data_IF_462588769189
#
_entry.id   IF_462588769189
#
_cell.length_a   1.000
_cell.length_b   1.000
_cell.length_c   1.000
_cell.angle_alpha   90.00
_cell.angle_beta   90.00
_cell.angle_gamma   90.00
#
_symmetry.space_group_name_H-M   'P 1'
#
loop_
_entity.id
_entity.type
_entity.pdbx_description
1 polymer ?
#
# COMPACT_ATOMS: atom_id res chain seq x y z
N UNK A 1 37.50 40.35 11.89
CA UNK A 1 38.99 39.28 11.60
C UNK A 1 37.83 38.25 11.90
N UNK A 2 37.37 38.15 13.35
CA UNK A 2 36.89 36.60 13.54
C UNK A 2 35.73 35.75 12.22
N UNK A 3 34.78 36.97 11.79
CA UNK A 3 34.08 36.25 10.47
C UNK A 3 35.13 35.75 9.48
N UNK A 4 36.32 36.45 9.41
CA UNK A 4 37.19 36.26 8.25
C UNK A 4 37.78 34.72 7.99
N UNK A 5 37.84 34.08 9.78
CA UNK A 5 38.70 33.16 9.62
C UNK A 5 37.86 32.46 10.09
N UNK A 6 36.43 32.36 10.00
CA UNK A 6 35.13 31.16 9.80
C UNK A 6 34.90 31.06 8.53
N UNK A 7 35.44 32.00 7.59
CA UNK A 7 35.26 31.32 6.16
C UNK A 7 36.56 30.59 5.63
N UNK A 8 37.49 31.08 6.24
CA UNK A 8 39.20 30.28 5.84
C UNK A 8 39.00 28.96 6.69
N UNK A 9 38.87 29.36 7.76
CA UNK A 9 38.46 27.58 8.42
C UNK A 9 37.34 26.66 8.12
N UNK A 10 36.04 27.02 6.97
CA UNK A 10 34.99 26.31 7.08
C UNK A 10 35.41 25.56 5.69
N UNK A 11 35.90 26.27 4.43
CA UNK A 11 36.37 25.52 3.35
C UNK A 11 37.18 24.38 3.50
N UNK A 12 38.48 24.02 4.11
CA UNK A 12 39.47 23.18 4.50
C UNK A 12 38.51 22.10 5.37
N UNK A 13 37.81 22.28 6.05
CA UNK A 13 36.81 21.35 6.74
C UNK A 13 35.93 20.85 6.21
N UNK A 14 34.95 21.48 5.59
CA UNK A 14 33.94 20.78 4.39
C UNK A 14 35.01 19.92 3.76
N UNK A 15 36.21 19.74 2.91
CA UNK A 15 36.66 19.41 2.00
C UNK A 15 37.84 18.23 2.91
N UNK A 16 38.17 18.25 4.03
CA UNK A 16 38.13 17.52 4.89
C UNK A 16 36.63 16.18 5.07
N UNK A 17 35.79 16.75 5.85
CA UNK A 17 34.47 15.57 5.47
C UNK A 17 34.48 15.02 4.26
N UNK A 18 34.03 15.94 3.39
CA UNK A 18 33.96 15.15 1.79
C UNK A 18 35.24 14.33 1.67
N UNK A 19 35.99 14.37 1.76
CA UNK A 19 37.07 13.29 1.62
C UNK A 19 36.92 12.19 2.33
N UNK A 20 37.18 12.31 3.89
CA UNK A 20 36.79 11.17 5.07
C UNK A 20 35.22 10.34 4.17
N UNK A 21 33.98 11.19 3.86
CA UNK A 21 32.87 10.31 3.18
C UNK A 21 33.20 9.88 1.82
N UNK A 22 33.92 9.92 1.43
CA UNK A 22 34.22 9.23 -0.16
C UNK A 22 35.15 8.14 0.50
N UNK A 23 35.81 8.14 1.10
CA UNK A 23 37.44 7.11 1.57
C UNK A 23 35.96 5.85 2.58
N UNK A 24 34.99 6.31 3.42
CA UNK A 24 34.18 5.12 3.85
C UNK A 24 33.42 4.94 2.88
N UNK A 25 33.17 5.72 1.95
CA UNK A 25 32.08 5.11 0.95
C UNK A 25 32.79 4.21 -0.11
N UNK A 26 34.15 4.18 -0.45
CA UNK A 26 34.77 3.62 -0.89
C UNK A 26 35.58 1.71 -0.29
N UNK A 27 35.52 2.11 0.86
CA UNK A 27 34.95 0.83 1.87
C UNK A 27 33.74 -0.31 1.81
N UNK A 28 32.62 0.76 1.09
CA UNK A 28 31.74 0.25 1.03
C UNK A 28 31.58 -0.54 0.03
N UNK A 29 32.36 -1.93 -0.55
CA UNK A 29 31.76 -2.61 -1.56
C UNK A 29 30.51 -3.31 -1.51
N UNK A 30 29.62 -3.21 -2.69
CA UNK A 30 28.38 -2.94 -2.88
C UNK A 30 28.35 -4.77 -2.75
N UNK A 31 28.21 -5.54 -1.30
CA UNK A 31 28.05 -6.98 -1.88
C UNK A 31 26.40 -6.90 -2.41
N UNK A 32 27.11 -7.40 -3.29
CA UNK A 32 26.23 -7.43 -4.52
C UNK A 32 26.04 -9.15 -4.74
N UNK A 33 25.42 -9.86 -3.76
CA UNK A 33 25.18 -11.04 -3.49
C UNK A 33 23.61 -10.65 -3.75
N UNK A 34 23.12 -10.51 -4.86
CA UNK A 34 21.78 -10.88 -5.20
C UNK A 34 22.17 -12.22 -5.78
N UNK A 35 21.86 -13.34 -4.66
CA UNK A 35 21.47 -14.51 -4.91
C UNK A 35 20.18 -14.54 -5.68
N UNK A 36 20.35 -14.88 -6.92
CA UNK A 36 19.21 -14.96 -7.51
C UNK A 36 18.32 -16.16 -6.44
N UNK A 37 17.99 -15.94 -5.55
CA UNK A 37 16.50 -17.18 -4.97
C UNK A 37 15.84 -16.89 -6.23
N UNK A 38 16.15 -17.92 -7.07
CA UNK A 38 15.36 -18.47 -7.90
C UNK A 38 14.17 -18.87 -6.98
N UNK A 39 12.89 -18.11 -7.31
CA UNK A 39 12.00 -17.83 -6.56
C UNK A 39 11.23 -19.93 -6.45
N UNK A 40 11.81 -20.37 -5.44
CA UNK A 40 11.15 -21.73 -4.84
C UNK A 40 9.86 -20.78 -4.66
N UNK A 41 8.95 -21.42 -5.87
CA UNK A 41 7.24 -21.14 -5.57
C UNK A 41 6.81 -21.78 -3.71
N UNK A 42 6.43 -21.35 -2.86
CA UNK A 42 6.31 -22.29 -2.09
C UNK A 42 5.31 -23.21 -2.59
N UNK A 43 6.02 -24.24 -2.72
CA UNK A 43 5.04 -25.70 -2.75
C UNK A 43 4.74 -25.84 -1.71
N UNK A 44 3.13 -25.25 -1.53
CA UNK A 44 2.42 -25.78 -0.45
C UNK A 44 2.42 -27.48 -0.44
N UNK A 45 3.73 -27.65 0.32
CA UNK A 45 3.59 -28.98 1.14
C UNK A 45 2.46 -29.09 2.60
N UNK A 46 1.02 -28.63 1.99
CA UNK A 46 0.56 -29.41 3.14
C UNK A 46 0.52 -31.09 3.25
N UNK A 47 1.12 -31.02 4.52
CA UNK A 47 1.26 -32.17 5.07
C UNK A 47 -0.04 -32.69 5.06
N UNK A 48 -0.26 -33.65 4.30
CA UNK A 48 -1.57 -34.70 4.30
C UNK A 48 -0.92 -35.46 5.09
N UNK A 49 -0.42 -36.11 6.37
CA UNK A 49 -0.31 -37.36 6.79
C UNK A 49 -1.46 -38.15 6.54
N UNK A 50 -1.52 -39.15 5.40
CA UNK A 50 -2.20 -40.02 5.20
C UNK A 50 -2.46 -40.94 6.57
N UNK A 51 -4.08 -40.69 6.96
CA UNK A 51 -4.36 -41.30 8.27
C UNK A 51 -3.92 -43.21 7.96
N UNK A 52 -3.28 -44.12 8.59
CA UNK A 52 -3.12 -44.96 8.13
C UNK A 52 -4.52 -45.86 8.79
N UNK A 53 -5.35 -45.41 9.24
CA UNK A 53 -6.39 -45.95 9.98
C UNK A 53 -7.71 -45.66 9.14
N UNK A 54 -8.97 -46.67 8.95
CA UNK A 54 -10.48 -46.35 8.77
C UNK A 54 -11.12 -45.01 9.50
N UNK A 55 -11.21 -43.75 9.14
CA UNK A 55 -11.73 -42.43 9.73
C UNK A 55 -11.11 -41.13 9.64
N UNK A 56 -10.51 -41.12 8.44
CA UNK A 56 -9.77 -40.12 7.57
C UNK A 56 -11.15 -39.42 7.03
N UNK A 57 -10.71 -37.68 7.95
CA UNK A 57 -11.85 -36.61 7.86
C UNK A 57 -11.35 -36.07 6.47
N UNK A 58 -11.85 -36.03 5.46
CA UNK A 58 -11.80 -35.18 4.48
C UNK A 58 -12.19 -33.63 4.59
N UNK A 59 -11.65 -33.01 5.20
CA UNK A 59 -11.62 -31.28 4.68
C UNK A 59 -10.75 -31.15 3.74
N UNK A 60 -12.18 -30.61 2.62
CA UNK A 60 -11.95 -30.02 1.29
C UNK A 60 -11.97 -28.98 1.82
N UNK A 61 -10.12 -28.58 1.94
CA UNK A 61 -9.58 -26.98 1.94
C UNK A 61 -10.30 -26.35 1.08
N UNK A 62 -11.55 -25.62 1.06
CA UNK A 62 -11.82 -25.00 -0.36
C UNK A 62 -10.13 -23.69 -0.64
N UNK A 63 -9.95 -23.66 -1.54
CA UNK A 63 -9.24 -22.10 -1.39
C UNK A 63 -10.10 -21.10 -1.52
N UNK A 64 -9.92 -20.77 -0.36
CA UNK A 64 -11.25 -19.15 0.38
C UNK A 64 -10.28 -18.15 -0.28
N UNK A 65 -10.69 -17.02 -1.02
CA UNK A 65 -9.84 -15.92 -1.11
C UNK A 65 -9.31 -15.16 0.21
N UNK A 66 -8.35 -14.63 0.09
CA UNK A 66 -7.35 -14.48 1.50
C UNK A 66 -7.59 -12.93 1.55
N UNK A 67 -8.20 -12.43 0.40
CA UNK A 67 -7.76 -10.68 0.57
C UNK A 67 -9.08 -9.93 1.37
N UNK A 68 -10.10 -10.40 1.60
CA UNK A 68 -11.37 -10.10 2.13
C UNK A 68 -10.35 -10.31 4.01
N UNK A 69 -10.21 -11.01 4.24
CA UNK A 69 -9.45 -11.61 5.76
C UNK A 69 -8.30 -10.43 5.70
N UNK A 70 -7.02 -10.27 5.22
CA UNK A 70 -6.02 -9.30 4.88
C UNK A 70 -6.69 -7.92 4.92
N UNK A 71 -7.39 -7.49 4.36
CA UNK A 71 -8.09 -6.05 4.28
C UNK A 71 -8.65 -5.79 5.23
N UNK A 72 -9.57 -6.89 6.23
CA UNK A 72 -9.97 -6.91 7.65
C UNK A 72 -8.74 -6.36 8.65
N UNK A 73 -7.90 -7.37 8.75
CA UNK A 73 -6.98 -6.94 9.39
C UNK A 73 -6.35 -6.21 9.21
N UNK A 74 -6.04 -4.80 7.90
CA UNK A 74 -5.08 -3.99 7.88
C UNK A 74 -5.70 -3.04 8.29
N UNK A 75 -6.53 -2.87 8.11
CA UNK A 75 -8.53 -1.69 8.62
C UNK A 75 -8.45 -1.69 10.21
N UNK A 76 -7.93 -2.70 10.87
CA UNK A 76 -8.34 -2.82 12.39
C UNK A 76 -7.98 -1.65 13.02
N UNK A 77 -9.06 -1.08 14.10
CA UNK A 77 -9.16 -0.15 15.30
C UNK A 77 -9.41 1.33 14.31
N UNK A 78 -9.66 0.95 12.77
CA UNK A 78 -10.02 2.31 12.25
C UNK A 78 -11.68 2.42 12.06
N UNK A 79 -11.77 3.79 11.58
CA UNK A 79 -13.22 3.92 11.16
C UNK A 79 -13.62 3.11 9.81
N UNK A 80 -12.43 2.68 8.97
CA UNK A 80 -12.95 1.54 8.00
C UNK A 80 -13.08 0.43 8.06
N UNK A 81 -13.05 0.06 9.34
CA UNK A 81 -13.13 -1.28 9.98
C UNK A 81 -14.42 -2.13 9.57
N UNK A 82 -15.45 -1.25 10.06
CA UNK A 82 -16.77 -2.14 9.99
C UNK A 82 -17.32 -2.07 8.31
N UNK A 83 -16.38 -1.34 7.18
CA UNK A 83 -16.72 -1.73 5.87
C UNK A 83 -15.97 -2.13 4.95
N UNK A 84 -14.99 -2.73 5.35
CA UNK A 84 -13.77 -3.84 4.88
C UNK A 84 -14.52 -4.64 4.03
N UNK A 85 -15.53 -5.54 4.42
CA UNK A 85 -15.95 -6.43 3.12
C UNK A 85 -16.55 -5.55 2.54
N UNK A 86 -17.51 -4.36 2.42
CA UNK A 86 -17.74 -4.07 1.63
C UNK A 86 -17.04 -3.21 0.36
N UNK A 87 -15.79 -2.82 1.91
CA UNK A 87 -14.73 -2.03 0.28
C UNK A 87 -14.44 -3.42 -0.65
N UNK A 88 -14.13 -4.44 -0.28
CA UNK A 88 -13.61 -5.42 -0.95
C UNK A 88 -14.61 -6.16 -2.33
N UNK A 89 -15.52 -6.29 -2.09
CA UNK A 89 -16.53 -6.61 -2.88
C UNK A 89 -16.92 -5.58 -3.79
N UNK A 90 -17.09 -3.86 -3.43
CA UNK A 90 -17.16 -3.01 -4.17
C UNK A 90 -16.46 -2.87 -5.06
N UNK A 91 -14.75 -2.43 -4.71
CA UNK A 91 -13.78 -2.25 -4.96
C UNK A 91 -13.66 -3.71 -6.50
N UNK A 92 -13.97 -4.73 -6.22
CA UNK A 92 -13.45 -6.00 -6.93
C UNK A 92 -15.02 -5.97 -8.27
N UNK A 93 -16.09 -5.58 -7.69
CA UNK A 93 -17.17 -5.43 -8.89
C UNK A 93 -16.89 -4.35 -9.77
N UNK A 94 -15.92 -3.51 -9.58
CA UNK A 94 -15.31 -2.17 -10.38
C UNK A 94 -13.72 -2.48 -11.18
N UNK A 95 -13.61 -3.84 -10.89
CA UNK A 95 -12.07 -4.06 -11.10
C UNK A 95 -11.97 -4.65 -12.35
N UNK A 96 -11.68 -3.67 -13.58
CA UNK A 96 -11.66 -4.60 -15.15
C UNK A 96 -10.78 -5.91 -14.69
N UNK A 97 -9.11 -6.03 -14.14
CA UNK A 97 -8.54 -7.04 -14.37
C UNK A 97 -8.70 -8.06 -13.47
N UNK A 98 -9.47 -7.87 -12.35
CA UNK A 98 -9.92 -8.43 -10.95
C UNK A 98 -8.71 -9.45 -10.16
N UNK A 99 -8.23 -8.31 -10.33
CA UNK A 99 -6.50 -9.02 -8.94
C UNK A 99 -6.59 -7.96 -7.95
N UNK A 100 -7.31 -7.23 -7.44
CA UNK A 100 -7.64 -6.15 -6.77
C UNK A 100 -6.87 -5.20 -6.95
N UNK A 101 -6.66 -4.65 -7.94
CA UNK A 101 -5.85 -3.33 -7.72
C UNK A 101 -6.60 -1.95 -7.36
N UNK A 102 -7.86 -1.94 -7.26
CA UNK A 102 -8.84 -1.22 -6.46
C UNK A 102 -8.76 -1.00 -5.26
N UNK A 103 -8.84 -2.25 -4.52
CA UNK A 103 -8.96 -2.51 -3.09
C UNK A 103 -7.67 -2.31 -2.89
N UNK A 104 -6.14 -2.09 -3.31
CA UNK A 104 -4.96 -1.86 -2.70
C UNK A 104 -4.60 -0.46 -2.70
N UNK A 105 -5.07 -0.16 -3.36
CA UNK A 105 -5.05 1.32 -4.43
C UNK A 105 -5.61 2.45 -3.26
N UNK A 106 -7.38 2.21 -2.91
CA UNK A 106 -8.20 2.46 -2.18
C UNK A 106 -7.15 2.60 -0.82
N UNK A 107 -6.75 1.31 -0.07
CA UNK A 107 -6.34 1.48 0.86
C UNK A 107 -5.03 2.14 1.09
N UNK A 108 -4.06 2.18 0.25
CA UNK A 108 -2.96 2.71 -0.04
C UNK A 108 -3.06 4.48 -0.09
N UNK A 109 -3.63 4.90 -0.56
CA UNK A 109 -4.26 6.32 -0.53
C UNK A 109 -4.70 6.83 0.90
N UNK A 110 -5.97 5.88 0.94
CA UNK A 110 -6.36 6.14 2.20
C UNK A 110 -5.74 6.34 3.77
N UNK A 111 -4.38 5.01 3.58
CA UNK A 111 -3.82 5.72 4.54
C UNK A 111 -2.98 6.54 4.72
N UNK A 112 -2.51 7.08 3.22
CA UNK A 112 -1.92 8.30 3.49
C UNK A 112 -2.51 9.57 3.92
N UNK A 113 -4.09 9.64 2.92
CA UNK A 113 -4.73 10.92 3.11
C UNK A 113 -5.35 11.36 4.21
N UNK A 114 -5.55 9.77 5.46
CA UNK A 114 -6.17 9.78 6.56
C UNK A 114 -5.94 9.01 7.47
N UNK A 115 -5.25 8.24 7.22
CA UNK A 115 -4.87 7.29 8.09
C UNK A 115 -5.94 6.09 8.31
N UNK A 116 -6.58 5.89 7.07
CA UNK A 116 -8.07 4.65 7.30
C UNK A 116 -8.95 5.61 7.94
N UNK A 117 -9.48 6.62 8.10
CA UNK A 117 -10.59 7.73 7.85
C UNK A 117 -10.59 8.14 9.41
N UNK A 118 -9.13 7.86 9.87
CA UNK A 118 -9.01 8.18 11.08
C UNK A 118 -8.61 9.87 11.19
N UNK A 119 -8.27 10.81 10.46
CA UNK A 119 -7.99 11.86 9.34
C UNK A 119 -9.13 12.67 8.59
N UNK A 120 -10.16 13.04 8.81
CA UNK A 120 -10.96 12.98 7.82
C UNK A 120 -11.81 14.51 8.41
N UNK A 121 -12.28 15.74 7.20
CA UNK A 121 -13.19 16.61 7.41
C UNK A 121 -14.24 15.80 7.92
N UNK A 122 -15.17 16.74 9.58
CA UNK A 122 -16.17 16.02 9.81
C UNK A 122 -17.50 16.29 9.26
N UNK A 123 -17.79 14.75 9.09
CA UNK A 123 -19.39 14.04 8.38
C UNK A 123 -18.80 14.20 6.95
N UNK A 124 -17.88 13.98 6.21
CA UNK A 124 -17.49 13.57 4.73
C UNK A 124 -17.09 12.25 4.39
N UNK A 125 -17.01 11.41 4.88
CA UNK A 125 -16.61 10.16 4.84
C UNK A 125 -15.85 9.73 4.13
N UNK A 126 -14.99 10.77 3.31
CA UNK A 126 -14.27 10.65 2.89
C UNK A 126 -13.01 10.69 2.81
N UNK A 127 -12.33 9.27 2.90
CA UNK A 127 -11.42 8.29 2.97
C UNK A 127 -9.86 8.97 2.50
N UNK A 128 -10.12 9.11 0.80
CA UNK A 128 -9.54 9.17 -0.29
C UNK A 128 -8.82 10.54 -0.48
N UNK A 129 -9.95 11.51 0.11
CA UNK A 129 -9.66 12.87 -0.78
C UNK A 129 -9.96 13.17 -1.85
N UNK A 130 -10.80 12.24 -2.19
CA UNK A 130 -11.57 12.33 -3.74
C UNK A 130 -12.13 13.31 -3.85
N UNK A 131 -12.39 14.38 -4.73
CA UNK A 131 -12.84 15.89 -5.05
C UNK A 131 -12.95 16.46 -3.96
N UNK A 132 -11.71 16.58 -3.54
CA UNK A 132 -11.36 17.96 -2.63
C UNK A 132 -10.15 18.57 -3.50
N UNK A 133 -10.70 20.18 -3.35
CA UNK A 133 -10.22 20.99 -4.09
C UNK A 133 -10.49 22.68 -3.54
N UNK A 134 -9.36 23.42 -3.93
CA UNK A 134 -9.77 24.50 -3.42
C UNK A 134 -10.99 25.44 -3.64
N UNK A 135 -12.01 25.52 -4.86
CA UNK A 135 -13.14 25.51 -4.57
C UNK A 135 -14.21 24.87 -3.82
N UNK A 136 -13.62 23.65 -2.89
CA UNK A 136 -14.96 22.68 -2.57
C UNK A 136 -14.21 21.44 -1.98
N UNK A 137 -15.23 20.87 -0.77
CA UNK A 137 -15.17 19.64 -0.75
C UNK A 137 -16.35 18.51 -1.13
N UNK A 138 -15.78 17.47 -1.48
CA UNK A 138 -16.94 16.41 -1.64
C UNK A 138 -16.59 15.68 -0.37
N UNK A 139 -18.32 15.77 0.14
CA UNK A 139 -18.78 14.92 1.13
C UNK A 139 -19.62 14.02 0.64
N UNK A 140 -19.69 12.84 1.38
CA UNK A 140 -20.59 12.02 1.42
C UNK A 140 -21.23 11.40 2.77
N UNK A 141 -22.44 10.87 2.33
CA UNK A 141 -23.32 10.63 3.44
C UNK A 141 -22.95 9.33 4.55
N UNK A 142 -22.04 8.61 3.59
CA UNK A 142 -22.12 7.65 4.45
C UNK A 142 -20.67 6.90 3.73
N UNK A 143 -19.61 6.26 4.68
CA UNK A 143 -18.56 5.28 3.78
C UNK A 143 -18.54 4.56 2.67
N UNK A 144 -19.90 3.84 2.81
CA UNK A 144 -20.30 3.24 1.39
C UNK A 144 -20.26 3.89 0.84
N UNK A 145 -21.13 5.09 0.37
CA UNK A 145 -21.34 5.85 -0.88
C UNK A 145 -20.23 6.50 -1.03
N UNK A 146 -19.16 6.51 -0.64
CA UNK A 146 -17.74 6.93 -1.00
C UNK A 146 -17.23 6.26 -1.38
N UNK A 147 -17.27 4.86 -0.80
CA UNK A 147 -16.49 3.82 -1.03
C UNK A 147 -16.74 3.70 -2.65
N UNK A 148 -18.23 3.20 -2.91
CA UNK A 148 -18.83 3.18 -4.49
C UNK A 148 -18.27 4.23 -5.63
N UNK A 149 -18.57 5.06 -5.20
CA UNK A 149 -18.35 6.52 -5.91
C UNK A 149 -17.03 6.72 -5.89
N UNK A 150 -16.03 6.05 -5.00
CA UNK A 150 -14.22 6.50 -5.50
C UNK A 150 -14.24 4.86 -6.38
N UNK A 151 -14.51 3.71 -6.16
CA UNK A 151 -14.37 2.62 -7.21
C UNK A 151 -14.83 2.61 -8.25
N UNK A 152 -15.79 3.20 -8.45
CA UNK A 152 -16.46 3.60 -9.82
C UNK A 152 -15.79 5.00 -10.49
N UNK A 153 -15.54 6.01 -9.76
CA UNK A 153 -14.78 6.74 -10.61
C UNK A 153 -13.24 6.74 -11.06
N UNK A 154 -12.55 5.81 -10.13
CA UNK A 154 -10.96 5.44 -10.09
C UNK A 154 -11.30 4.60 -11.18
N UNK A 155 -12.01 3.30 -11.50
CA UNK A 155 -11.75 2.50 -12.23
C UNK A 155 -12.26 3.13 -13.74
N UNK A 156 -13.11 4.33 -13.87
CA UNK A 156 -13.53 4.78 -15.17
C UNK A 156 -12.69 5.71 -15.20
N UNK A 157 -12.13 6.61 -14.46
CA UNK A 157 -11.37 7.63 -15.13
C UNK A 157 -9.63 7.62 -15.12
N UNK A 158 -9.31 5.96 -14.64
CA UNK A 158 -7.69 5.52 -14.85
C UNK A 158 -7.89 4.17 -15.15
N UNK A 159 -8.19 3.44 -14.37
CA UNK A 159 -8.09 1.71 -14.99
C UNK A 159 -8.94 1.85 -16.40
N UNK A 160 -9.82 2.56 -16.94
CA UNK A 160 -10.13 2.08 -18.00
C UNK A 160 -9.64 2.67 -19.51
N UNK A 161 -8.32 3.75 -19.17
CA UNK A 161 -7.38 4.20 -19.86
C UNK A 161 -6.71 3.87 -19.69
N UNK A 162 -6.36 3.03 -19.08
CA UNK A 162 -4.96 2.19 -19.04
C UNK A 162 -4.06 2.48 -18.46
N UNK A 163 -4.19 3.37 -17.47
CA UNK A 163 -3.27 3.98 -16.49
C UNK A 163 -3.54 3.22 -15.06
N UNK A 164 -2.85 1.86 -15.43
CA UNK A 164 -2.45 0.81 -14.21
C UNK A 164 -1.59 1.23 -13.17
N UNK A 165 -0.69 1.93 -13.60
CA UNK A 165 0.71 2.84 -12.18
C UNK A 165 0.71 4.40 -12.47
N UNK A 166 1.71 4.51 -11.18
CA UNK A 166 1.31 5.80 -11.12
C UNK A 166 2.09 6.45 -11.93
N UNK A 167 3.81 5.54 -12.71
CA UNK A 167 4.30 6.43 -13.47
C UNK A 167 3.86 6.57 -15.11
N UNK A 168 2.62 6.54 -15.36
CA UNK A 168 1.62 6.72 -16.29
C UNK A 168 0.78 8.00 -16.20
N UNK A 169 0.64 8.72 -15.41
CA UNK A 169 -0.13 10.02 -15.04
C UNK A 169 0.75 11.41 -15.30
#
# INVERSE_FOLDING_TARGET
MKRLLICVLWLPAVLLTLGAAFLVAGQFTPQAQFTLLAKQLPQYISYISLPRVLGAFYSSVEAVDAVPQRVANYVRGTRLEPHAAYLVDTCKQYDPNTEYPLVYWYLAIARIESALCKRIPQNSHNCTGWGIHSAGTLRYSSYEEAIADWCKGFSENYLNEGLTTPDLV
#
